data_IF_179062343336
#
_entry.id   IF_179062343336
#
_cell.length_a   1.000
_cell.length_b   1.000
_cell.length_c   1.000
_cell.angle_alpha   90.00
_cell.angle_beta   90.00
_cell.angle_gamma   90.00
#
_symmetry.space_group_name_H-M   'P 1'
#
loop_
_entity.id
_entity.type
_entity.pdbx_description
1 polymer ?
#
# COMPACT_ATOMS: atom_id res chain seq x y z
N UNK A 1 20.92 12.33 -20.55
CA UNK A 1 19.80 11.18 -20.57
C UNK A 1 20.54 9.88 -20.43
N UNK A 2 20.07 8.60 -19.61
CA UNK A 2 20.87 7.65 -19.53
C UNK A 2 21.40 6.78 -20.89
N UNK A 3 21.80 6.04 -21.49
CA UNK A 3 22.43 5.32 -22.50
C UNK A 3 21.32 4.65 -23.21
N UNK A 4 20.82 4.62 -24.30
CA UNK A 4 19.98 3.86 -24.97
C UNK A 4 20.49 2.68 -24.43
N UNK A 5 21.61 1.66 -24.83
CA UNK A 5 22.41 0.61 -24.22
C UNK A 5 21.44 -0.19 -23.09
N UNK A 6 21.30 0.43 -22.67
CA UNK A 6 20.61 0.04 -20.73
C UNK A 6 19.23 -0.56 -20.96
N UNK A 7 18.66 -0.32 -21.67
CA UNK A 7 17.32 -0.86 -21.90
C UNK A 7 17.06 -2.16 -23.06
N UNK A 8 17.97 -2.26 -23.89
CA UNK A 8 18.32 -3.21 -24.98
C UNK A 8 19.03 -4.47 -23.97
N UNK A 9 20.03 -4.54 -23.64
CA UNK A 9 20.55 -5.20 -23.16
C UNK A 9 19.93 -6.03 -22.28
N UNK A 10 19.04 -5.23 -21.50
CA UNK A 10 18.21 -6.42 -20.75
C UNK A 10 16.66 -7.03 -21.52
N UNK A 11 16.42 -6.68 -22.44
CA UNK A 11 15.41 -7.05 -23.43
C UNK A 11 16.45 -8.45 -23.80
N UNK A 12 17.40 -8.11 -24.51
CA UNK A 12 17.88 -9.78 -24.92
C UNK A 12 18.79 -10.53 -23.84
N UNK A 13 18.53 -10.31 -22.68
CA UNK A 13 18.84 -11.36 -22.02
C UNK A 13 17.55 -12.24 -21.22
N UNK A 14 16.30 -11.60 -21.45
CA UNK A 14 14.95 -12.15 -21.31
C UNK A 14 14.64 -13.07 -21.93
N UNK A 15 15.40 -13.48 -23.52
CA UNK A 15 14.77 -13.72 -24.45
C UNK A 15 15.96 -14.83 -25.28
N UNK A 16 16.60 -15.40 -23.87
CA UNK A 16 17.07 -16.68 -24.27
C UNK A 16 16.11 -17.94 -24.99
N UNK A 17 16.36 -18.67 -25.61
CA UNK A 17 15.72 -19.34 -26.63
C UNK A 17 15.35 -20.61 -25.80
N UNK A 18 13.90 -20.79 -25.08
CA UNK A 18 13.15 -22.11 -24.82
C UNK A 18 11.79 -22.11 -23.32
N UNK A 19 11.22 -20.34 -24.53
CA UNK A 19 9.73 -20.19 -23.95
C UNK A 19 9.26 -19.17 -25.06
N UNK A 20 9.10 -19.31 -26.16
CA UNK A 20 8.67 -18.82 -27.50
C UNK A 20 7.30 -19.34 -27.12
N UNK A 21 6.26 -18.06 -26.71
CA UNK A 21 4.71 -18.01 -27.08
C UNK A 21 4.94 -16.77 -27.86
N UNK A 22 4.63 -16.91 -29.30
CA UNK A 22 4.87 -15.67 -30.12
C UNK A 22 3.39 -14.99 -29.84
N UNK A 23 3.18 -13.43 -29.40
CA UNK A 23 2.27 -12.71 -29.45
C UNK A 23 2.87 -11.67 -30.20
N UNK A 24 2.07 -10.65 -30.68
CA UNK A 24 2.56 -9.97 -31.83
C UNK A 24 2.55 -8.24 -31.41
N UNK A 25 3.54 -7.73 -31.42
CA UNK A 25 3.14 -5.75 -31.02
C UNK A 25 1.87 -5.43 -30.04
N UNK A 26 2.21 -4.63 -29.75
CA UNK A 26 2.03 -3.89 -28.34
C UNK A 26 0.73 -4.12 -27.31
N UNK A 27 0.81 -5.29 -27.14
CA UNK A 27 -0.30 -6.25 -25.89
C UNK A 27 0.67 -6.47 -24.67
N UNK A 28 1.64 -6.05 -24.88
CA UNK A 28 2.86 -6.82 -23.79
C UNK A 28 3.61 -6.38 -22.82
N UNK A 29 3.45 -4.55 -22.21
CA UNK A 29 3.71 -3.82 -21.58
C UNK A 29 2.97 -4.04 -20.17
N UNK A 30 1.91 -4.97 -20.29
CA UNK A 30 1.25 -4.64 -19.14
C UNK A 30 0.84 -5.80 -17.86
N UNK A 31 2.14 -6.77 -18.56
CA UNK A 31 1.70 -8.30 -17.25
C UNK A 31 3.27 -8.38 -17.17
N UNK A 32 4.37 -7.57 -16.99
CA UNK A 32 5.08 -7.92 -16.06
C UNK A 32 4.99 -8.03 -15.11
N UNK A 33 5.08 -8.52 -13.81
CA UNK A 33 4.95 -8.62 -12.26
C UNK A 33 6.40 -7.19 -11.86
N UNK A 34 6.04 -6.45 -12.02
CA UNK A 34 6.87 -5.29 -11.50
C UNK A 34 6.76 -5.06 -10.02
N UNK A 35 8.02 -5.68 -9.40
CA UNK A 35 7.79 -6.37 -7.89
C UNK A 35 8.12 -4.23 -7.46
N UNK A 36 7.09 -3.57 -7.57
CA UNK A 36 6.95 -1.87 -6.85
C UNK A 36 5.88 -1.57 -7.08
N UNK A 37 4.75 -2.36 -8.29
CA UNK A 37 3.13 -1.72 -7.88
C UNK A 37 2.76 -2.84 -7.60
N UNK A 38 2.19 -2.28 -6.29
CA UNK A 38 1.08 -3.41 -5.40
C UNK A 38 0.16 -3.03 -6.15
N UNK A 39 -1.07 -3.77 -7.03
CA UNK A 39 -2.00 -3.95 -7.72
C UNK A 39 -2.70 -4.83 -6.28
N UNK A 40 -3.36 -3.52 -5.79
CA UNK A 40 -4.17 -3.42 -4.75
C UNK A 40 -3.83 -2.28 -3.58
N UNK A 41 -2.79 -1.88 -3.73
CA UNK A 41 -2.75 -0.61 -2.87
C UNK A 41 -3.41 0.24 -3.70
N UNK A 42 -4.40 1.44 -2.48
CA UNK A 42 -4.85 2.64 -3.20
C UNK A 42 -3.88 2.99 -4.55
N UNK A 43 -4.52 2.93 -5.55
CA UNK A 43 -3.73 3.65 -7.05
C UNK A 43 -3.45 5.43 -6.19
N UNK A 44 -4.43 5.62 -5.65
CA UNK A 44 -4.49 7.00 -5.03
C UNK A 44 -2.99 7.65 -5.18
N UNK A 45 -2.32 7.42 -4.80
CA UNK A 45 -0.75 7.19 -4.65
C UNK A 45 -0.16 7.57 -5.94
N UNK A 46 -0.13 6.68 -7.00
CA UNK A 46 0.54 6.54 -8.24
C UNK A 46 -0.43 7.15 -9.04
N UNK A 47 -1.33 7.49 -9.15
CA UNK A 47 -2.58 7.82 -10.50
C UNK A 47 -2.57 9.27 -10.27
N UNK A 48 -2.10 9.70 -9.39
CA UNK A 48 -1.78 11.29 -9.43
C UNK A 48 -0.62 11.83 -9.38
N UNK A 49 -0.05 11.03 -9.44
CA UNK A 49 1.91 11.27 -9.79
C UNK A 49 1.86 10.93 -11.35
N UNK A 50 1.17 10.77 -12.20
CA UNK A 50 1.13 10.29 -13.25
C UNK A 50 0.73 11.23 -13.87
N UNK A 51 -0.49 12.08 -13.95
CA UNK A 51 -1.46 12.91 -14.69
C UNK A 51 -0.18 14.53 -14.47
N UNK A 52 0.01 14.30 -13.54
CA UNK A 52 1.03 16.05 -12.81
C UNK A 52 2.47 16.10 -13.67
N UNK A 53 2.87 14.78 -14.15
CA UNK A 53 4.06 14.77 -14.22
C UNK A 53 4.17 14.92 -16.35
N UNK A 54 3.12 14.57 -16.48
CA UNK A 54 2.91 14.91 -17.83
C UNK A 54 2.84 16.64 -18.41
N UNK A 55 2.74 16.98 -17.56
CA UNK A 55 2.49 18.70 -18.07
C UNK A 55 3.97 19.62 -16.86
N UNK A 56 5.15 19.28 -16.53
CA UNK A 56 6.01 19.71 -16.31
C UNK A 56 6.48 20.67 -15.13
N UNK A 57 5.81 20.41 -14.10
CA UNK A 57 5.87 21.13 -12.71
C UNK A 57 7.06 21.09 -11.75
N UNK A 58 7.36 22.19 -11.30
CA UNK A 58 8.95 22.02 -10.53
C UNK A 58 8.97 20.94 -9.41
N UNK A 59 9.87 20.17 -9.51
CA UNK A 59 9.61 19.19 -8.28
C UNK A 59 9.63 19.55 -7.02
N UNK A 60 9.93 21.01 -6.57
CA UNK A 60 9.87 21.89 -5.22
C UNK A 60 8.41 21.82 -4.69
N UNK A 61 7.31 21.34 -5.36
CA UNK A 61 5.91 21.77 -5.08
C UNK A 61 5.32 20.49 -4.53
N UNK A 62 5.69 19.22 -5.02
CA UNK A 62 5.13 17.73 -4.80
C UNK A 62 5.07 16.89 -3.21
N UNK A 63 4.34 18.30 -2.85
CA UNK A 63 3.09 17.67 -1.73
C UNK A 63 1.34 17.62 -2.14
N UNK A 64 1.45 18.29 -3.13
CA UNK A 64 0.15 18.76 -4.05
C UNK A 64 -0.75 18.10 -4.89
N UNK A 65 -0.77 16.61 -4.39
CA UNK A 65 -1.71 15.92 -5.27
C UNK A 65 -2.94 16.52 -4.74
N UNK A 66 -3.78 16.61 -5.40
CA UNK A 66 -5.04 17.47 -5.21
C UNK A 66 -6.31 17.01 -4.24
N UNK A 67 -6.04 15.29 -3.81
CA UNK A 67 -6.22 14.74 -2.21
C UNK A 67 -6.26 15.09 -1.41
N UNK A 68 -4.28 15.22 -1.15
CA UNK A 68 -3.67 15.27 -0.14
C UNK A 68 -3.70 17.02 0.10
N UNK A 69 -3.75 18.07 -0.40
CA UNK A 69 -3.86 18.76 -0.48
C UNK A 69 -5.68 19.62 0.18
N UNK A 70 -6.57 18.38 0.06
CA UNK A 70 -7.88 18.02 0.33
C UNK A 70 -7.66 17.64 2.10
N UNK A 71 -6.87 16.66 1.86
CA UNK A 71 -6.94 15.90 3.15
C UNK A 71 -6.18 17.20 4.21
N UNK A 72 -5.04 17.51 3.79
CA UNK A 72 -4.43 18.65 4.75
C UNK A 72 -5.51 20.12 5.20
N UNK A 73 -6.70 20.26 4.17
CA UNK A 73 -7.04 21.77 4.50
C UNK A 73 -6.67 22.76 4.38
N UNK A 74 -6.93 24.45 4.11
CA UNK A 74 -6.38 25.03 3.85
C UNK A 74 -5.52 25.98 5.04
N UNK A 75 -4.13 26.05 4.77
CA UNK A 75 -3.56 26.87 5.69
C UNK A 75 -2.20 26.07 6.74
N UNK A 76 -2.88 24.97 6.30
CA UNK A 76 -1.47 23.76 7.63
C UNK A 76 -0.17 24.02 6.24
N UNK A 77 0.98 23.69 6.82
CA UNK A 77 2.13 23.65 6.28
C UNK A 77 2.41 22.15 6.68
N UNK A 78 3.50 22.29 5.81
CA UNK A 78 3.73 20.50 5.67
C UNK A 78 4.35 20.22 6.78
N UNK A 79 3.57 20.16 7.53
CA UNK A 79 4.71 19.54 8.77
C UNK A 79 4.02 18.36 9.72
N UNK A 80 3.37 16.63 9.19
CA UNK A 80 2.67 15.92 10.17
C UNK A 80 3.27 14.53 9.43
N UNK A 81 4.66 14.59 8.99
CA UNK A 81 5.21 13.12 9.31
C UNK A 81 5.41 12.88 10.74
N UNK A 82 4.29 12.36 10.83
CA UNK A 82 4.48 11.61 12.32
C UNK A 82 5.79 10.97 12.61
N UNK A 83 6.47 11.60 13.74
CA UNK A 83 7.77 10.97 13.99
C UNK A 83 8.08 9.78 14.20
N UNK A 84 9.15 8.72 13.24
CA UNK A 84 9.16 7.52 13.60
C UNK A 84 9.30 6.97 14.90
N UNK A 85 10.04 7.64 15.69
CA UNK A 85 10.72 6.80 16.98
C UNK A 85 9.32 7.46 18.03
N UNK A 86 8.59 8.21 17.71
CA UNK A 86 7.09 8.48 18.19
C UNK A 86 6.20 7.48 18.15
N UNK A 87 6.46 7.08 16.78
CA UNK A 87 5.35 5.89 16.21
C UNK A 87 6.04 4.70 17.00
N UNK A 88 7.74 4.43 16.96
CA UNK A 88 7.62 3.18 17.98
C UNK A 88 7.51 2.96 19.05
N UNK A 89 7.87 4.28 19.88
CA UNK A 89 8.05 4.42 20.99
C UNK A 89 6.22 4.02 21.93
N UNK A 90 5.53 4.76 21.10
CA UNK A 90 4.50 4.50 20.94
C UNK A 90 3.38 2.66 21.33
N UNK A 91 3.87 2.14 19.49
CA UNK A 91 3.79 0.96 19.55
C UNK A 91 4.62 -0.20 20.41
N UNK A 92 5.58 0.28 21.40
CA UNK A 92 6.09 -0.36 22.35
C UNK A 92 5.54 -0.32 23.59
N UNK A 93 4.58 1.46 24.05
CA UNK A 93 3.61 1.32 25.09
C UNK A 93 2.51 0.90 25.24
N UNK A 94 1.65 0.70 23.41
CA UNK A 94 0.64 -0.12 23.07
C UNK A 94 1.08 -1.69 23.29
N UNK A 95 1.85 -2.43 23.60
CA UNK A 95 2.62 -3.71 23.66
C UNK A 95 2.17 -4.51 21.86
N UNK A 96 2.78 -3.14 20.93
CA UNK A 96 2.75 -3.84 19.41
C UNK A 96 3.87 -4.69 19.50
N UNK A 97 3.45 -6.12 18.39
CA UNK A 97 4.48 -6.98 18.58
C UNK A 97 5.59 -7.04 17.27
N UNK A 98 6.81 -6.55 17.59
CA UNK A 98 7.96 -6.58 16.64
C UNK A 98 7.98 -7.10 16.02
N UNK A 99 8.21 -7.32 14.18
CA UNK A 99 7.93 -8.35 13.17
C UNK A 99 6.93 -8.75 12.97
N UNK A 100 5.58 -8.00 13.69
CA UNK A 100 4.38 -8.71 13.22
C UNK A 100 3.51 -7.54 12.10
N UNK A 101 2.57 -7.87 11.47
CA UNK A 101 1.87 -6.66 10.40
C UNK A 101 0.87 -6.32 11.33
N UNK A 102 0.47 -5.53 11.72
CA UNK A 102 -0.61 -4.81 12.53
C UNK A 102 -1.81 -4.62 11.73
N UNK A 103 -2.98 -4.70 11.60
CA UNK A 103 -3.82 -4.11 10.79
C UNK A 103 -4.81 -4.15 11.54
N UNK A 104 -5.57 -2.91 11.58
CA UNK A 104 -7.09 -2.23 12.32
C UNK A 104 -8.21 -2.41 11.39
N UNK A 105 -8.82 -2.95 11.93
CA UNK A 105 -10.41 -3.24 11.65
C UNK A 105 -11.25 -2.04 11.97
N UNK A 106 -11.42 -0.82 11.01
CA UNK A 106 -12.33 0.23 12.36
C UNK A 106 -13.52 0.54 10.81
N UNK A 107 -14.43 1.26 11.66
CA UNK A 107 -15.63 1.79 10.77
C UNK A 107 -16.33 1.90 12.05
N UNK A 108 -17.71 2.71 11.63
CA UNK A 108 -19.00 2.83 12.75
C UNK A 108 -19.42 1.49 13.39
N UNK A 109 -19.92 1.58 14.17
CA UNK A 109 -20.79 0.43 15.23
C UNK A 109 -21.91 -0.10 14.10
N UNK A 110 -21.99 -1.16 14.12
CA UNK A 110 -22.54 -1.91 13.42
C UNK A 110 -22.39 -2.54 11.78
N UNK A 111 -21.68 -2.07 11.30
CA UNK A 111 -20.63 -1.91 9.81
C UNK A 111 -20.36 -3.35 9.80
N UNK A 112 -19.76 -4.19 10.71
CA UNK A 112 -19.63 -5.43 10.73
C UNK A 112 -18.14 -5.99 11.02
N UNK A 113 -17.79 -5.27 11.44
CA UNK A 113 -16.44 -5.16 12.19
C UNK A 113 -15.54 -6.78 12.54
N UNK A 114 -16.92 -6.86 13.27
CA UNK A 114 -16.17 -8.34 14.29
C UNK A 114 -16.41 -9.47 13.73
N UNK A 115 -17.28 -9.42 12.57
CA UNK A 115 -17.68 -10.30 11.32
C UNK A 115 -16.90 -10.58 10.59
N UNK A 116 -15.87 -9.39 10.06
CA UNK A 116 -15.12 -9.76 9.22
C UNK A 116 -13.52 -10.25 9.85
N UNK A 117 -13.50 -9.78 11.12
CA UNK A 117 -12.10 -10.12 11.98
C UNK A 117 -12.28 -12.21 12.01
N UNK A 118 -13.58 -12.52 12.21
CA UNK A 118 -13.58 -14.08 12.33
C UNK A 118 -13.60 -14.41 11.13
N UNK A 119 -13.98 -13.96 9.89
CA UNK A 119 -13.91 -14.26 8.41
C UNK A 119 -12.06 -14.46 8.16
N UNK A 120 -11.12 -13.40 8.21
CA UNK A 120 -10.31 -13.56 8.31
C UNK A 120 -9.22 -14.56 9.58
N UNK A 121 -10.00 -14.90 10.57
CA UNK A 121 -9.48 -15.93 11.20
C UNK A 121 -10.06 -17.11 10.96
N UNK A 122 -10.45 -17.17 9.94
CA UNK A 122 -11.24 -18.45 9.34
C UNK A 122 -12.23 -19.31 10.24
N UNK A 123 -12.70 -18.54 11.26
CA UNK A 123 -13.63 -19.56 12.24
C UNK A 123 -15.32 -18.53 11.81
N UNK A 124 -16.16 -18.93 12.23
CA UNK A 124 -17.86 -18.93 12.80
C UNK A 124 -17.59 -18.11 13.54
N UNK A 125 -18.67 -16.91 13.86
CA UNK A 125 -19.09 -15.89 14.81
C UNK A 125 -19.25 -16.59 16.27
N UNK A 126 -20.24 -17.93 16.04
CA UNK A 126 -20.11 -18.60 17.47
C UNK A 126 -19.14 -19.15 17.89
N UNK A 127 -18.51 -19.61 17.30
CA UNK A 127 -17.24 -20.55 17.68
C UNK A 127 -16.43 -19.87 18.83
N UNK A 128 -15.62 -20.63 19.92
CA UNK A 128 -14.63 -20.39 20.72
C UNK A 128 -13.77 -19.26 20.19
N UNK A 129 -13.43 -18.03 20.74
CA UNK A 129 -12.35 -17.39 20.41
C UNK A 129 -13.03 -16.53 19.16
N UNK A 130 -14.27 -16.79 18.61
CA UNK A 130 -14.64 -15.58 17.49
C UNK A 130 -14.90 -13.87 19.12
N UNK A 131 -14.44 -13.03 17.43
CA UNK A 131 -14.55 -11.55 18.05
C UNK A 131 -16.83 -11.61 18.50
N UNK A 132 -16.74 -11.03 19.51
CA UNK A 132 -18.38 -10.85 19.69
C UNK A 132 -18.99 -9.69 18.83
N UNK A 133 -20.02 -10.79 18.28
CA UNK A 133 -20.68 -9.34 17.24
C UNK A 133 -22.28 -9.07 17.87
N UNK A 134 -22.68 -7.94 17.73
CA UNK A 134 -23.12 -7.18 18.29
C UNK A 134 -23.95 -5.49 17.62
N UNK A 135 -24.90 -5.03 18.00
CA UNK A 135 -25.28 -3.98 17.40
C UNK A 135 -25.24 -2.45 18.64
N UNK A 136 -24.85 -3.28 19.68
CA UNK A 136 -24.15 -2.24 20.92
C UNK A 136 -23.02 -2.47 20.61
N UNK A 137 -22.07 -1.00 21.06
CA UNK A 137 -20.95 -1.08 20.85
C UNK A 137 -20.27 -1.60 22.25
N UNK A 138 -19.96 -2.94 22.04
CA UNK A 138 -19.71 -4.12 23.21
C UNK A 138 -17.98 -4.10 23.25
N UNK A 139 -16.93 -3.13 22.47
CA UNK A 139 -16.02 -3.03 22.90
C UNK A 139 -15.12 -1.58 23.21
N UNK A 140 -15.33 -1.56 24.71
CA UNK A 140 -14.74 -0.48 25.43
C UNK A 140 -13.02 -0.34 25.26
N UNK A 141 -12.73 -1.18 24.78
CA UNK A 141 -10.95 -1.14 24.76
C UNK A 141 -10.56 -2.27 22.92
N UNK A 142 -9.67 -1.87 22.58
CA UNK A 142 -9.25 -2.86 21.68
C UNK A 142 -8.83 -3.88 21.75
N UNK A 143 -9.55 -4.97 20.82
CA UNK A 143 -8.99 -6.58 20.84
C UNK A 143 -8.29 -6.59 20.12
N UNK A 144 -7.38 -7.89 20.07
CA UNK A 144 -6.42 -8.07 19.20
C UNK A 144 -6.48 -10.07 19.13
N UNK A 145 -6.27 -10.22 17.99
CA UNK A 145 -6.55 -11.04 16.98
C UNK A 145 -5.48 -12.28 16.33
N UNK A 146 -4.47 -13.05 16.59
CA UNK A 146 -3.87 -13.29 15.50
C UNK A 146 -4.53 -13.74 14.15
N UNK A 147 -4.74 -13.44 13.03
CA UNK A 147 -4.97 -13.97 12.01
C UNK A 147 -4.79 -15.63 11.37
N UNK A 148 -5.39 -16.29 10.66
CA UNK A 148 -5.54 -17.19 9.73
C UNK A 148 -3.91 -17.55 9.54
N UNK A 149 -3.65 -19.12 9.56
CA UNK A 149 -2.21 -19.35 9.36
C UNK A 149 -1.83 -18.96 8.19
N UNK A 150 -2.52 -18.81 6.88
CA UNK A 150 -2.33 -18.22 5.67
C UNK A 150 -1.93 -17.27 5.97
N UNK A 151 -1.90 -16.26 6.56
CA UNK A 151 -1.61 -15.01 7.26
C UNK A 151 -0.85 -15.20 8.40
N UNK A 152 0.03 -15.54 8.63
CA UNK A 152 0.50 -16.49 10.11
C UNK A 152 1.39 -15.02 10.80
N UNK A 153 1.86 -13.96 10.25
CA UNK A 153 2.78 -13.08 10.15
C UNK A 153 2.04 -11.53 10.53
N UNK A 154 0.08 -11.84 10.88
CA UNK A 154 -0.80 -10.71 10.96
C UNK A 154 -1.19 -11.06 12.57
N UNK A 155 -1.15 -9.94 12.94
CA UNK A 155 -2.42 -9.55 14.18
C UNK A 155 -3.55 -8.55 13.36
N UNK A 156 -4.84 -8.78 13.76
CA UNK A 156 -5.76 -8.17 13.73
C UNK A 156 -6.31 -7.70 14.95
N UNK A 157 -6.63 -6.15 14.64
CA UNK A 157 -6.85 -5.31 15.92
C UNK A 157 -8.63 -4.54 15.86
N UNK A 158 -9.57 -4.91 16.57
CA UNK A 158 -11.22 -4.60 16.69
C UNK A 158 -10.70 -3.37 17.40
N UNK A 159 -11.22 -2.23 16.58
CA UNK A 159 -10.77 -0.81 16.99
C UNK A 159 -12.82 -0.75 17.50
N UNK A 160 -12.69 -0.14 18.32
CA UNK A 160 -14.05 0.32 19.15
C UNK A 160 -14.54 1.33 17.66
N UNK A 161 -16.10 0.80 17.35
CA UNK A 161 -17.30 1.39 16.36
C UNK A 161 -17.61 3.08 17.05
N UNK A 162 -16.72 3.91 15.94
CA UNK A 162 -17.30 4.95 16.78
C UNK A 162 -18.59 5.47 16.18
N UNK A 163 -19.24 5.95 16.88
CA UNK A 163 -20.63 6.06 17.60
C UNK A 163 -21.00 6.48 18.90
N UNK A 164 -20.31 6.86 20.40
CA UNK A 164 -21.06 6.99 21.15
C UNK A 164 -20.72 8.67 21.04
N UNK A 165 -21.98 9.22 21.59
CA UNK A 165 -21.68 10.32 21.50
C UNK A 165 -20.55 11.22 22.53
N UNK A 166 -19.16 10.25 22.97
CA UNK A 166 -18.21 10.66 23.85
C UNK A 166 -16.95 11.56 23.07
N UNK A 167 -16.65 11.02 21.88
CA UNK A 167 -15.63 11.51 20.93
C UNK A 167 -16.26 12.01 19.48
N UNK A 168 -16.00 13.17 19.07
CA UNK A 168 -16.03 13.82 17.85
C UNK A 168 -15.18 12.93 16.87
N UNK A 169 -16.10 12.77 15.38
CA UNK A 169 -15.26 12.07 14.32
C UNK A 169 -13.82 12.61 14.31
N UNK A 170 -13.47 13.72 14.24
CA UNK A 170 -12.00 14.50 14.18
C UNK A 170 -11.34 14.06 14.81
N UNK A 171 -11.25 13.31 16.43
CA UNK A 171 -10.75 13.55 17.14
C UNK A 171 -10.61 11.59 17.45
N UNK A 172 -11.12 11.17 16.40
CA UNK A 172 -11.22 9.51 16.58
C UNK A 172 -10.06 8.60 16.18
N UNK A 173 -9.66 9.25 14.92
CA UNK A 173 -8.28 8.39 15.01
C UNK A 173 -7.36 8.83 15.48
N UNK A 174 -6.92 10.36 16.32
CA UNK A 174 -5.80 10.06 17.03
C UNK A 174 -6.18 9.56 18.29
N UNK A 175 -7.43 9.62 19.16
CA UNK A 175 -7.51 8.88 20.13
C UNK A 175 -7.71 7.38 19.95
N UNK A 176 -7.72 6.97 18.96
CA UNK A 176 -7.29 5.19 19.05
C UNK A 176 -6.33 5.24 18.17
N UNK A 177 -5.69 5.76 18.26
CA UNK A 177 -3.69 5.93 17.40
C UNK A 177 -3.70 5.24 16.69
N UNK A 178 -4.79 5.46 15.52
CA UNK A 178 -4.99 5.15 14.48
C UNK A 178 -3.63 4.57 13.32
N UNK A 179 -2.72 5.72 13.64
CA UNK A 179 -1.62 6.11 13.33
C UNK A 179 -0.71 5.02 13.21
N UNK A 180 -1.24 4.10 14.54
CA UNK A 180 0.24 2.90 15.04
C UNK A 180 0.43 1.86 14.36
N UNK A 181 -1.02 1.49 12.95
CA UNK A 181 -1.36 0.32 12.10
C UNK A 181 -0.59 0.22 11.10
N UNK A 182 -0.13 -0.75 10.46
CA UNK A 182 0.64 -0.85 9.45
C UNK A 182 -0.09 -0.97 8.13
N UNK A 183 -1.69 -1.27 8.21
CA UNK A 183 -2.66 -0.74 7.73
C UNK A 183 -3.93 -1.04 8.32
N UNK A 184 -5.32 0.01 7.48
CA UNK A 184 -6.16 0.27 8.00
C UNK A 184 -7.32 -0.61 7.04
N UNK A 185 -8.13 -1.59 7.88
CA UNK A 185 -9.32 -1.81 6.70
C UNK A 185 -10.66 -0.99 7.34
N UNK A 186 -11.28 0.03 6.42
CA UNK A 186 -12.38 0.82 6.51
C UNK A 186 -13.22 0.29 6.12
N UNK A 187 -14.24 -0.12 7.03
CA UNK A 187 -15.74 -1.10 6.94
C UNK A 187 -16.91 -0.50 7.14
N UNK A 188 -17.73 -0.30 6.37
CA UNK A 188 -19.13 0.10 6.06
C UNK A 188 -20.22 -0.94 5.39
N UNK A 189 -21.17 -0.40 6.10
CA UNK A 189 -22.26 -1.37 5.34
C UNK A 189 -23.77 -0.72 5.07
N UNK A 190 -23.41 0.54 4.62
CA UNK A 190 -24.24 1.36 4.03
C UNK A 190 -23.68 2.37 3.37
N UNK A 191 -24.11 4.37 3.88
CA UNK A 191 -23.20 4.89 4.00
C UNK A 191 -22.00 5.26 4.34
N UNK A 192 -21.27 6.01 3.90
CA UNK A 192 -20.00 6.78 5.05
C UNK A 192 -20.68 7.50 5.37
N UNK A 193 -19.86 7.10 7.03
CA UNK A 193 -20.03 8.77 7.97
C UNK A 193 -19.55 9.13 8.32
N UNK A 194 -19.11 10.39 8.86
CA UNK A 194 -18.01 11.58 8.94
C UNK A 194 -16.77 11.10 9.40
N UNK A 195 -17.41 9.65 10.27
CA UNK A 195 -15.76 9.12 11.12
C UNK A 195 -14.97 8.24 10.28
N UNK A 196 -15.67 7.15 9.37
CA UNK A 196 -15.37 7.07 7.99
C UNK A 196 -14.47 8.00 7.23
N UNK A 197 -15.22 9.00 6.66
CA UNK A 197 -14.03 9.72 5.89
C UNK A 197 -13.27 10.50 6.77
N UNK A 198 -12.92 11.12 7.86
CA UNK A 198 -11.99 11.81 8.44
C UNK A 198 -11.08 10.55 8.64
N UNK A 199 -11.12 9.18 9.01
CA UNK A 199 -10.19 8.20 9.09
C UNK A 199 -9.53 8.43 7.44
N UNK A 200 -10.29 8.01 6.35
CA UNK A 200 -9.42 7.98 5.32
C UNK A 200 -8.84 9.84 4.98
N UNK A 201 -9.46 10.44 5.24
CA UNK A 201 -8.49 11.78 5.23
C UNK A 201 -7.12 12.02 5.75
N UNK A 202 -7.36 11.65 7.18
CA UNK A 202 -6.03 11.19 8.45
C UNK A 202 -4.91 9.77 7.70
N UNK A 203 -5.49 9.24 6.67
CA UNK A 203 -4.85 7.98 6.09
C UNK A 203 -3.91 8.61 5.36
N UNK A 204 -4.56 9.53 4.06
CA UNK A 204 -4.19 10.19 3.15
C UNK A 204 -3.00 11.81 3.90
N UNK A 205 -3.34 12.04 4.72
CA UNK A 205 -2.55 13.16 5.24
C UNK A 205 -0.97 12.46 5.43
N UNK A 206 -0.73 11.40 6.42
CA UNK A 206 0.34 11.00 6.78
C UNK A 206 1.05 9.41 5.89
N UNK A 207 0.39 9.33 4.84
CA UNK A 207 0.93 8.68 3.82
C UNK A 207 0.36 6.95 3.79
N UNK A 208 -0.48 6.90 5.14
CA UNK A 208 -0.77 5.42 6.08
C UNK A 208 -1.41 4.55 5.26
N UNK A 209 -1.41 3.43 4.63
CA UNK A 209 -1.80 2.62 3.86
C UNK A 209 -3.57 2.02 4.63
N UNK A 210 -4.59 1.92 3.65
CA UNK A 210 -6.02 1.95 3.89
C UNK A 210 -6.77 1.10 2.36
N UNK A 211 -7.46 0.33 3.04
CA UNK A 211 -8.91 -0.04 2.28
C UNK A 211 -10.17 0.14 2.85
N UNK A 212 -11.13 0.52 1.58
CA UNK A 212 -12.13 0.74 2.26
C UNK A 212 -12.84 -0.59 2.23
N UNK A 213 -14.11 -1.00 2.52
CA UNK A 213 -14.62 -2.48 2.20
C UNK A 213 -15.98 -2.08 2.90
N UNK A 214 -16.87 -2.82 1.72
CA UNK A 214 -18.20 -2.85 1.91
C UNK A 214 -18.68 -3.90 2.29
N UNK A 215 -19.15 -4.10 3.66
CA UNK A 215 -19.59 -5.49 4.11
C UNK A 215 -21.00 -5.68 4.11
N UNK A 216 -21.51 -6.69 4.23
CA UNK A 216 -23.26 -7.44 4.38
C UNK A 216 -23.38 -7.07 2.42
N UNK A 217 -22.54 -7.17 1.86
CA UNK A 217 -23.10 -6.92 0.57
C UNK A 217 -24.17 -8.22 -0.25
N UNK A 218 -23.97 -8.86 0.68
CA UNK A 218 -25.48 -10.59 0.80
C UNK A 218 -26.61 -10.12 1.00
N UNK A 219 -26.75 -9.13 2.18
CA UNK A 219 -28.07 -8.89 2.46
C UNK A 219 -28.66 -7.70 1.24
N UNK A 220 -27.62 -6.99 0.88
CA UNK A 220 -28.25 -5.95 -0.30
C UNK A 220 -28.98 -6.53 -1.48
N UNK A 221 -27.91 -7.41 -1.84
CA UNK A 221 -27.92 -7.90 -3.09
C UNK A 221 -29.39 -9.03 -3.00
N UNK A 222 -29.67 -9.84 -1.59
CA UNK A 222 -30.71 -10.75 -1.42
C UNK A 222 -31.77 -9.42 -1.61
N UNK A 223 -32.28 -8.42 -0.91
CA UNK A 223 -32.95 -7.42 -1.01
C UNK A 223 -33.43 -6.98 -2.50
N UNK A 224 -32.34 -6.83 -3.24
CA UNK A 224 -32.64 -6.19 -4.72
C UNK A 224 -33.28 -7.58 -5.26
N UNK A 225 -32.60 -8.87 -5.27
CA UNK A 225 -33.72 -9.96 -6.07
C UNK A 225 -35.12 -10.34 -5.64
N UNK A 226 -34.92 -10.10 -3.99
CA UNK A 226 -36.65 -9.99 -3.50
C UNK A 226 -37.77 -8.79 -4.35
N UNK A 227 -36.50 -7.84 -4.04
CA UNK A 227 -37.90 -6.37 -4.63
C UNK A 227 -37.83 -6.53 -6.25
N UNK A 228 -37.12 -7.16 -6.84
CA UNK A 228 -36.90 -7.13 -8.16
C UNK A 228 -36.61 -8.24 -8.77
N UNK A 229 -37.33 -8.14 -10.37
CA UNK A 229 -37.32 -9.73 -11.34
C UNK A 229 -35.51 -9.80 -11.66
N UNK A 230 -34.78 -9.36 -10.85
CA UNK A 230 -33.40 -9.73 -11.54
C UNK A 230 -32.77 -10.88 -11.06
N UNK A 231 -31.84 -12.04 -11.77
CA UNK A 231 -31.25 -13.07 -11.03
C UNK A 231 -30.40 -12.35 -10.59
N UNK A 232 -29.57 -13.49 -9.81
CA UNK A 232 -27.90 -13.12 -8.49
C UNK A 232 -26.99 -12.04 -9.21
N UNK A 233 -26.74 -12.67 -10.42
CA UNK A 233 -25.78 -11.58 -11.05
C UNK A 233 -25.95 -10.43 -11.53
N UNK A 234 -27.42 -10.00 -12.25
CA UNK A 234 -27.91 -8.70 -12.09
C UNK A 234 -27.74 -8.02 -10.77
N UNK A 235 -28.43 -8.75 -9.57
CA UNK A 235 -28.23 -7.76 -8.36
C UNK A 235 -27.29 -8.07 -8.37
N UNK A 236 -26.27 -8.59 -8.27
CA UNK A 236 -24.99 -8.23 -7.95
C UNK A 236 -24.15 -7.28 -8.46
N UNK A 237 -24.58 -7.17 -9.84
CA UNK A 237 -23.57 -5.83 -11.08
C UNK A 237 -24.17 -4.76 -10.34
N UNK A 238 -26.10 -4.75 -10.34
CA UNK A 238 -26.38 -3.46 -9.80
C UNK A 238 -26.34 -2.94 -8.23
N UNK A 239 -25.94 -4.13 -7.49
CA UNK A 239 -25.48 -3.89 -5.92
C UNK A 239 -24.11 -2.86 -5.99
N UNK A 240 -23.44 -3.63 -6.59
CA UNK A 240 -21.97 -3.02 -7.14
C UNK A 240 -21.92 -1.71 -7.69
N UNK A 241 -23.02 -1.32 -9.30
CA UNK A 241 -22.79 -0.14 -9.31
C UNK A 241 -22.98 0.87 -8.38
N UNK A 242 -24.56 0.46 -7.53
CA UNK A 242 -25.18 1.56 -6.85
C UNK A 242 -24.22 1.35 -5.46
N UNK A 243 -23.77 0.78 -5.16
CA UNK A 243 -22.67 0.96 -4.06
C UNK A 243 -21.39 1.98 -4.45
N UNK A 244 -20.83 2.16 -5.69
CA UNK A 244 -20.01 2.86 -6.22
C UNK A 244 -20.34 4.22 -6.02
N UNK A 245 -21.30 4.27 -6.98
CA UNK A 245 -22.31 5.84 -6.67
C UNK A 245 -22.53 6.07 -5.86
N UNK A 246 -22.62 5.81 -4.54
CA UNK A 246 -23.26 5.60 -2.85
C UNK A 246 -21.55 6.61 -2.90
N UNK A 247 -20.75 5.77 -3.18
CA UNK A 247 -19.26 5.93 -2.44
C UNK A 247 -18.59 7.46 -2.87
N UNK A 248 -18.93 7.16 -4.74
CA UNK A 248 -18.14 8.64 -4.97
C UNK A 248 -18.87 9.66 -4.85
N UNK A 249 -20.32 9.92 -4.28
CA UNK A 249 -21.53 10.96 -3.96
C UNK A 249 -20.77 11.35 -2.80
N UNK A 250 -20.31 10.26 -1.68
CA UNK A 250 -20.16 10.68 -0.27
C UNK A 250 -18.39 11.73 0.16
N UNK A 251 -17.59 10.63 -1.05
CA UNK A 251 -16.54 11.68 -1.44
C UNK A 251 -16.55 12.61 -1.86
N UNK A 252 -17.55 12.99 -2.63
CA UNK A 252 -17.75 14.26 -3.90
C UNK A 252 -18.39 15.45 -2.12
N UNK A 253 -19.50 14.80 -1.56
CA UNK A 253 -19.79 15.74 -0.54
C UNK A 253 -19.01 16.51 0.30
N UNK A 254 -17.59 15.50 0.42
CA UNK A 254 -16.70 15.72 1.36
C UNK A 254 -15.87 16.45 1.08
N UNK A 255 -15.86 16.97 -0.18
CA UNK A 255 -14.65 17.72 -1.05
C UNK A 255 -13.42 17.52 -1.65
N UNK A 256 -13.54 16.04 -1.65
CA UNK A 256 -12.50 15.16 -2.25
C UNK A 256 -12.77 15.38 -3.90
N UNK A 257 -11.59 15.85 -4.47
CA UNK A 257 -10.90 15.99 -5.75
C UNK A 257 -11.59 14.32 -6.80
N UNK A 258 -12.43 15.15 -7.74
CA UNK A 258 -12.82 13.73 -8.59
C UNK A 258 -12.32 12.90 -9.60
N UNK A 259 -10.82 13.03 -9.75
CA UNK A 259 -10.00 12.16 -10.39
C UNK A 259 -9.41 11.53 -9.28
N UNK A 260 -9.53 11.63 -7.90
CA UNK A 260 -8.97 10.92 -6.86
C UNK A 260 -10.44 9.95 -6.12
N UNK A 261 -11.06 10.45 -6.46
CA UNK A 261 -12.66 9.71 -6.22
C UNK A 261 -13.00 8.51 -6.89
N UNK A 262 -12.28 8.24 -7.94
CA UNK A 262 -12.53 7.65 -8.98
C UNK A 262 -11.29 6.65 -8.73
N UNK A 263 -10.03 6.77 -8.04
CA UNK A 263 -9.03 5.93 -8.06
C UNK A 263 -9.63 5.10 -6.03
N UNK A 264 -9.96 5.97 -5.35
CA UNK A 264 -10.46 5.69 -4.10
C UNK A 264 -11.86 4.48 -4.55
N UNK A 265 -12.98 4.51 -4.78
CA UNK A 265 -14.12 4.31 -5.57
C UNK A 265 -13.60 2.81 -5.72
N UNK A 266 -12.57 2.83 -7.29
CA UNK A 266 -12.16 1.43 -7.54
C UNK A 266 -11.68 0.56 -6.73
N UNK A 267 -11.26 1.00 -5.47
CA UNK A 267 -10.50 0.00 -4.96
C UNK A 267 -11.19 -0.85 -3.34
N UNK A 268 -12.68 0.21 -3.24
CA UNK A 268 -13.78 -0.47 -2.62
C UNK A 268 -13.83 -2.27 -3.04
N UNK A 269 -13.41 -2.82 -1.62
CA UNK A 269 -14.07 -4.27 -1.66
C UNK A 269 -15.32 -4.51 -1.38
N UNK A 270 -15.91 -5.21 -2.21
CA UNK A 270 -17.33 -5.71 -1.79
C UNK A 270 -17.51 -7.34 -1.22
N UNK A 271 -17.52 -7.26 0.04
CA UNK A 271 -17.72 -8.51 1.16
C UNK A 271 -18.86 -9.29 1.61
N UNK A 272 -19.01 -10.50 1.53
CA UNK A 272 -20.17 -11.38 2.06
C UNK A 272 -18.77 -12.28 2.88
N UNK A 273 -18.98 -12.20 4.34
CA UNK A 273 -18.30 -12.72 5.13
C UNK A 273 -17.89 -14.27 5.19
N UNK A 274 -19.19 -14.78 4.61
CA UNK A 274 -19.08 -16.25 4.77
C UNK A 274 -18.43 -16.52 3.45
N UNK A 275 -18.23 -15.81 2.06
CA UNK A 275 -17.56 -16.03 1.36
C UNK A 275 -15.83 -16.18 1.43
N UNK A 276 -15.55 -14.74 2.31
CA UNK A 276 -14.59 -14.37 2.63
C UNK A 276 -13.66 -15.41 3.64
N UNK A 277 -14.63 -16.01 4.44
CA UNK A 277 -14.37 -16.98 5.30
C UNK A 277 -13.22 -18.13 4.32
N UNK A 278 -14.74 -19.00 3.34
CA UNK A 278 -14.12 -19.60 2.65
C UNK A 278 -12.66 -19.32 1.80
N UNK A 279 -12.67 -18.17 0.94
CA UNK A 279 -11.76 -18.09 0.81
C UNK A 279 -10.47 -17.80 1.64
N UNK A 280 -10.21 -17.55 2.28
CA UNK A 280 -9.26 -17.19 3.76
C UNK A 280 -8.93 -19.06 3.83
N UNK A 281 -9.83 -19.84 3.92
CA UNK A 281 -9.53 -21.21 4.26
C UNK A 281 -9.24 -21.94 2.88
N UNK A 282 -9.05 -21.19 1.59
CA UNK A 282 -8.58 -21.94 0.26
C UNK A 282 -10.16 -22.99 -0.17
N UNK A 283 -11.17 -22.45 0.24
CA UNK A 283 -12.36 -23.80 0.62
C UNK A 283 -13.84 -23.36 -0.62
N UNK A 284 -13.45 -22.36 -1.46
CA UNK A 284 -14.40 -21.55 -2.11
C UNK A 284 -13.91 -20.20 -3.05
N UNK A 285 -15.07 -20.45 -4.37
CA UNK A 285 -14.81 -18.95 -5.24
C UNK A 285 -15.43 -17.89 -4.20
N UNK A 286 -14.79 -16.84 -5.21
CA UNK A 286 -15.23 -15.64 -4.40
C UNK A 286 -16.50 -15.39 -4.66
N UNK A 287 -17.63 -14.80 -4.21
CA UNK A 287 -18.95 -14.92 -4.28
C UNK A 287 -19.12 -12.92 -5.14
N UNK A 288 -18.21 -12.00 -4.33
CA UNK A 288 -18.21 -10.67 -4.93
C UNK A 288 -16.74 -10.54 -4.72
N UNK A 289 -16.09 -9.45 -3.47
CA UNK A 289 -14.63 -9.37 -4.23
C UNK A 289 -13.93 -10.10 -3.50
N UNK A 290 -14.08 -11.02 -2.86
CA UNK A 290 -13.53 -11.62 -1.38
C UNK A 290 -12.55 -11.97 -1.83
N UNK A 291 -12.41 -12.69 -2.74
CA UNK A 291 -10.87 -13.32 -2.97
C UNK A 291 -9.86 -12.12 -3.46
N UNK A 292 -10.08 -10.95 -3.74
CA UNK A 292 -9.42 -9.40 -3.97
C UNK A 292 -8.84 -9.02 -2.89
N UNK A 293 -9.97 -9.13 -2.15
CA UNK A 293 -8.75 -8.80 -0.66
C UNK A 293 -8.30 -9.78 -0.19
N UNK A 294 -8.22 -11.48 -0.52
CA UNK A 294 -6.76 -12.04 0.00
C UNK A 294 -5.88 -12.06 -0.48
N UNK A 295 -6.04 -11.50 -1.71
CA UNK A 295 -4.98 -11.79 -2.59
C UNK A 295 -4.34 -10.18 -2.41
N UNK A 296 -4.73 -9.14 -2.40
CA UNK A 296 -4.50 -7.94 -1.59
C UNK A 296 -3.70 -8.12 -0.09
N UNK A 297 -4.34 -8.84 0.69
CA UNK A 297 -3.87 -8.76 1.75
C UNK A 297 -2.69 -9.77 1.90
N UNK A 298 -2.31 -10.84 0.89
CA UNK A 298 -1.13 -11.60 0.16
C UNK A 298 0.00 -11.05 0.11
N UNK A 299 -0.35 -10.36 -0.82
CA UNK A 299 0.43 -9.36 -1.44
C UNK A 299 1.23 -8.59 -0.68
N UNK A 300 0.48 -7.61 -0.41
CA UNK A 300 0.80 -6.66 1.34
C UNK A 300 1.87 -7.57 1.97
N UNK A 301 1.43 -8.65 2.88
CA UNK A 301 2.11 -9.55 3.88
C UNK A 301 3.72 -9.65 2.98
N UNK A 302 3.48 -9.95 1.68
CA UNK A 302 4.95 -10.41 1.16
C UNK A 302 5.46 -9.12 0.80
N UNK A 303 5.37 -8.50 0.37
CA UNK A 303 6.00 -6.66 0.57
C UNK A 303 6.31 -6.61 1.72
N UNK A 304 5.73 -6.55 3.05
CA UNK A 304 6.27 -6.46 4.05
C UNK A 304 7.59 -7.29 4.72
N UNK A 305 7.42 -9.07 4.42
CA UNK A 305 8.19 -9.83 4.60
C UNK A 305 9.77 -10.00 3.73
N UNK A 306 9.15 -8.53 2.92
CA UNK A 306 10.45 -9.05 2.01
C UNK A 306 11.46 -7.23 2.76
N UNK A 307 11.16 -7.02 3.47
CA UNK A 307 12.15 -6.30 4.05
C UNK A 307 11.95 -4.59 3.49
N UNK A 308 10.69 -4.13 2.64
CA UNK A 308 10.36 -3.07 1.96
C UNK A 308 10.17 -1.84 3.68
N UNK A 309 9.61 -2.23 4.73
CA UNK A 309 9.16 -1.23 5.48
C UNK A 309 10.79 -1.06 6.60
N UNK A 310 11.51 -2.57 6.54
CA UNK A 310 12.69 -2.07 7.42
C UNK A 310 13.71 -1.04 6.06
N UNK A 311 13.47 -1.38 5.26
CA UNK A 311 14.57 -0.28 3.84
C UNK A 311 13.84 0.90 4.31
N UNK A 312 12.38 1.12 4.07
CA UNK A 312 11.57 2.11 4.83
C UNK A 312 12.70 3.38 5.68
N UNK A 313 12.28 2.27 7.06
CA UNK A 313 12.98 2.71 8.55
C UNK A 313 14.34 2.77 8.19
N UNK A 314 15.22 2.30 7.81
CA UNK A 314 16.23 2.89 7.82
C UNK A 314 16.75 3.96 6.35
N UNK A 315 16.27 4.26 5.58
CA UNK A 315 15.96 5.34 4.93
C UNK A 315 15.82 7.03 5.70
N UNK A 316 14.40 6.52 6.75
CA UNK A 316 14.12 7.83 7.01
C UNK A 316 14.91 7.81 8.64
N UNK A 317 15.72 6.57 9.04
CA UNK A 317 16.65 7.16 9.76
C UNK A 317 18.32 7.47 10.07
N UNK A 318 18.67 7.39 8.92
CA UNK A 318 19.59 7.58 7.77
C UNK A 318 20.47 8.56 7.73
N UNK A 319 21.46 9.14 8.66
CA UNK A 319 22.16 10.05 8.63
C UNK A 319 21.15 10.93 9.90
N UNK A 320 21.01 10.73 10.49
CA UNK A 320 20.16 11.70 11.61
C UNK A 320 18.43 12.44 10.68
N UNK A 321 18.10 11.39 9.80
CA UNK A 321 16.45 11.82 9.14
C UNK A 321 16.55 12.57 7.92
N UNK A 322 18.40 12.80 7.68
CA UNK A 322 18.74 13.48 6.09
C UNK A 322 17.52 13.44 4.80
N UNK A 323 17.85 11.67 5.03
CA UNK A 323 16.89 11.26 3.68
C UNK A 323 15.09 10.97 3.79
N UNK A 324 14.72 11.15 4.95
CA UNK A 324 13.15 11.14 5.75
C UNK A 324 12.39 11.40 4.01
N UNK A 325 12.60 12.48 3.09
CA UNK A 325 11.59 12.64 2.13
C UNK A 325 12.09 12.04 0.88
N UNK A 326 12.88 10.77 0.77
CA UNK A 326 13.01 10.19 -0.38
C UNK A 326 12.37 9.12 -0.44
N UNK A 327 11.44 8.97 -1.75
CA UNK A 327 10.85 7.88 -1.91
C UNK A 327 11.06 6.66 -2.45
N UNK A 328 11.42 5.54 -1.06
CA UNK A 328 12.02 4.13 -1.51
C UNK A 328 11.58 3.32 -2.40
N UNK A 329 12.17 2.92 -3.15
CA UNK A 329 11.92 1.89 -4.15
C UNK A 329 12.61 0.39 -4.26
N UNK A 330 13.54 -0.30 -3.21
CA UNK A 330 13.99 -1.19 -2.69
C UNK A 330 15.07 -1.01 -1.99
N UNK A 331 15.98 -2.24 -1.14
CA UNK A 331 17.10 -2.25 -1.19
C UNK A 331 17.38 -3.53 -1.13
N UNK A 332 18.42 -4.05 -1.12
CA UNK A 332 19.55 -5.68 -0.87
C UNK A 332 20.60 -4.92 0.41
N UNK A 333 20.52 -6.40 1.05
CA UNK A 333 21.71 -6.24 2.27
C UNK A 333 22.46 -6.88 1.80
N UNK A 334 23.60 -6.75 2.08
CA UNK A 334 24.82 -7.03 1.83
C UNK A 334 25.68 -7.46 3.28
N UNK A 335 27.17 -7.92 3.10
CA UNK A 335 27.98 -8.36 4.14
C UNK A 335 28.41 -7.37 5.17
N UNK A 336 28.91 -7.65 5.95
CA UNK A 336 29.09 -6.60 7.34
C UNK A 336 28.23 -5.45 7.34
N UNK A 337 26.69 -5.84 7.89
CA UNK A 337 25.90 -4.74 8.46
C UNK A 337 25.80 -3.82 7.10
N UNK A 338 26.27 -4.04 5.66
CA UNK A 338 25.76 -3.02 4.79
C UNK A 338 24.63 -3.06 3.73
N UNK A 339 23.96 -2.13 3.31
CA UNK A 339 22.79 -2.21 2.40
C UNK A 339 22.63 -1.03 1.55
N UNK A 340 22.30 -1.40 0.40
CA UNK A 340 22.45 -0.43 -0.52
C UNK A 340 20.51 -0.43 -1.23
N UNK A 341 20.61 0.75 -0.78
CA UNK A 341 19.19 1.72 -0.89
C UNK A 341 18.73 2.12 -2.27
N UNK A 342 17.88 1.94 -2.93
CA UNK A 342 17.53 2.31 -4.05
C UNK A 342 15.93 3.64 -3.86
N UNK A 343 16.55 4.40 -4.37
CA UNK A 343 14.99 5.77 -3.93
C UNK A 343 15.16 6.30 -5.42
N UNK A 344 13.68 6.86 -5.89
CA UNK A 344 13.90 7.61 -7.21
C UNK A 344 14.82 8.85 -7.25
N UNK A 345 15.15 9.17 -6.02
CA UNK A 345 16.18 10.05 -6.59
C UNK A 345 17.85 9.77 -6.59
N UNK A 346 18.31 8.98 -5.82
CA UNK A 346 19.72 8.28 -5.48
C UNK A 346 20.01 6.61 -5.11
N UNK A 347 20.82 6.39 -5.52
CA UNK A 347 21.73 5.31 -4.68
C UNK A 347 22.63 5.40 -3.28
N UNK A 348 21.81 4.48 -2.48
CA UNK A 348 22.64 4.79 -1.43
C UNK A 348 23.69 3.74 -0.90
N UNK A 349 24.61 4.09 -0.18
CA UNK A 349 25.01 2.97 0.22
C UNK A 349 25.21 3.20 2.08
N UNK A 350 24.49 1.97 2.87
CA UNK A 350 24.06 2.54 3.87
C UNK A 350 25.11 1.31 5.11
N UNK A 351 25.13 1.69 6.10
CA UNK A 351 25.18 0.66 7.33
C UNK A 351 24.25 0.38 8.04
N UNK A 352 23.73 -0.78 7.87
CA UNK A 352 22.40 -0.94 8.86
C UNK A 352 22.60 -0.87 10.38
N UNK A 353 23.59 -0.92 11.05
CA UNK A 353 23.82 -0.52 11.96
C UNK A 353 25.49 -0.09 12.50
N UNK A 354 25.17 1.54 12.35
CA UNK A 354 24.15 2.22 13.06
C UNK A 354 23.12 3.24 12.24
N UNK A 355 23.02 2.54 11.20
CA UNK A 355 22.12 3.37 10.04
C UNK A 355 22.69 5.29 9.88
N UNK A 356 24.01 4.65 9.35
CA UNK A 356 24.41 5.99 8.21
C UNK A 356 25.03 5.49 6.92
N UNK A 357 24.92 6.71 6.00
CA UNK A 357 25.22 6.49 4.64
C UNK A 357 26.81 6.60 4.73
N UNK A 358 27.93 5.74 4.02
CA UNK A 358 28.81 5.43 2.86
C UNK A 358 28.76 6.36 2.11
N UNK A 359 27.87 6.20 1.41
CA UNK A 359 27.64 7.43 -0.14
C UNK A 359 26.24 6.92 0.02
N UNK A 360 25.96 7.92 -1.04
CA UNK A 360 24.83 8.78 -1.39
C UNK A 360 25.28 9.33 -3.26
N UNK A 361 24.51 8.17 -4.01
CA UNK A 361 24.73 9.02 -5.75
C UNK A 361 23.62 9.45 -6.36
N UNK A 362 23.27 10.57 -6.35
CA UNK A 362 21.99 10.81 -7.12
C UNK A 362 22.37 10.88 -8.45
N UNK A 363 20.92 9.99 -9.23
CA UNK A 363 20.68 9.25 -10.06
C UNK A 363 20.81 10.89 -11.45
N UNK A 364 21.49 11.76 -11.50
CA UNK A 364 21.08 12.72 -12.05
C UNK A 364 22.69 13.20 -12.20
N UNK A 365 23.44 12.43 -11.55
CA UNK A 365 25.47 12.55 -11.97
C UNK A 365 25.12 11.20 -12.28
N UNK A 366 24.71 10.18 -12.56
CA UNK A 366 25.03 8.84 -13.30
C UNK A 366 24.66 9.22 -14.95
N UNK A 367 25.44 8.38 -15.74
CA UNK A 367 26.16 8.08 -16.94
C UNK A 367 25.33 6.93 -17.24
N UNK A 368 25.86 5.74 -16.51
CA UNK A 368 25.62 4.19 -16.68
C UNK A 368 25.97 3.64 -15.85
N UNK A 369 24.79 2.61 -15.88
CA UNK A 369 25.12 1.24 -14.58
C UNK A 369 25.24 0.13 -15.54
N UNK A 370 26.32 -0.65 -15.48
CA UNK A 370 26.62 -2.23 -15.58
C UNK A 370 26.50 -3.09 -14.67
N UNK A 371 26.03 -4.41 -15.33
CA UNK A 371 25.94 -5.56 -14.81
C UNK A 371 26.97 -6.36 -14.86
N UNK A 372 27.87 -6.86 -14.17
CA UNK A 372 29.21 -7.27 -13.93
C UNK A 372 28.95 -9.24 -13.56
N UNK A 373 29.92 -9.88 -13.65
CA UNK A 373 30.14 -10.42 -13.18
C UNK A 373 30.21 -11.01 -11.25
N UNK A 374 30.97 -9.70 -10.39
CA UNK A 374 31.10 -9.34 -9.36
C UNK A 374 30.56 -8.15 -9.07
N UNK A 375 29.38 -7.87 -9.44
CA UNK A 375 28.40 -6.99 -8.74
C UNK A 375 27.83 -5.61 -9.76
N UNK A 376 27.85 -4.74 -9.33
CA UNK A 376 27.11 -3.33 -10.37
C UNK A 376 27.96 -2.49 -10.04
N UNK A 377 28.53 -2.55 -11.28
CA UNK A 377 29.52 -1.14 -11.82
C UNK A 377 28.87 0.47 -12.26
N UNK A 378 29.02 1.30 -11.46
CA UNK A 378 28.65 2.48 -12.44
C UNK A 378 28.99 3.62 -12.34
N UNK A 379 28.75 4.12 -13.51
CA UNK A 379 29.80 5.15 -14.43
C UNK A 379 29.35 6.95 -14.25
N UNK A 380 29.86 7.73 -14.12
CA UNK A 380 29.36 8.92 -13.53
C UNK A 380 29.31 10.06 -15.19
N UNK A 381 28.88 10.58 -14.95
CA UNK A 381 28.68 12.07 -16.06
C UNK A 381 29.78 12.93 -15.99
N UNK A 382 30.62 12.71 -17.00
CA UNK A 382 31.92 13.19 -17.29
C UNK A 382 32.92 12.22 -17.15
N UNK A 383 32.48 10.87 -17.45
CA UNK A 383 33.83 9.74 -17.47
C UNK A 383 34.12 9.25 -16.50
N UNK A 384 34.10 9.62 -15.58
CA UNK A 384 34.50 9.34 -14.48
C UNK A 384 33.95 8.01 -13.64
N UNK A 385 35.04 7.15 -13.12
CA UNK A 385 34.11 5.54 -12.52
C UNK A 385 33.57 5.88 -11.08
N UNK A 386 32.67 5.34 -10.62
CA UNK A 386 31.34 5.97 -10.02
C UNK A 386 31.94 4.89 -9.03
N UNK A 387 30.94 4.47 -7.86
CA UNK A 387 31.33 3.84 -6.79
C UNK A 387 30.79 2.37 -7.81
N UNK A 388 31.30 0.94 -7.33
CA UNK A 388 30.76 -0.09 -7.40
C UNK A 388 30.48 -1.10 -6.17
N UNK A 389 29.44 -1.76 -6.72
CA UNK A 389 28.77 -2.44 -5.61
C UNK A 389 28.92 -3.79 -6.16
N UNK A 390 29.35 -4.33 -4.61
CA UNK A 390 30.12 -6.21 -4.99
C UNK A 390 28.69 -6.84 -4.82
N UNK A 391 28.65 -7.68 -4.71
CA UNK A 391 27.30 -8.91 -5.50
C UNK A 391 27.24 -10.11 -5.79
N UNK A 392 28.02 -11.19 -4.87
CA UNK A 392 28.41 -12.61 -5.29
C UNK A 392 27.59 -12.97 -6.07
N UNK A 393 26.12 -12.96 -4.99
CA UNK A 393 24.98 -13.97 -5.70
C UNK A 393 24.71 -13.41 -6.49
N UNK A 394 24.30 -14.48 -7.94
CA UNK A 394 23.46 -13.67 -8.91
C UNK A 394 22.04 -13.78 -8.92
N UNK A 395 21.58 -14.28 -7.89
CA UNK A 395 19.93 -14.10 -7.55
C UNK A 395 19.86 -12.33 -7.19
N UNK A 396 20.60 -12.06 -6.28
CA UNK A 396 20.99 -10.55 -5.24
C UNK A 396 21.12 -9.42 -6.30
N UNK A 397 22.11 -9.99 -7.39
CA UNK A 397 22.67 -9.14 -8.20
C UNK A 397 21.67 -8.88 -9.33
N UNK A 398 20.93 -9.75 -9.56
CA UNK A 398 19.38 -9.97 -10.55
C UNK A 398 19.20 -8.43 -10.35
N UNK A 399 18.22 -8.87 -9.06
CA UNK A 399 17.22 -8.08 -8.11
C UNK A 399 17.80 -7.00 -8.05
N UNK A 400 18.81 -6.52 -7.51
CA UNK A 400 19.62 -4.96 -7.19
C UNK A 400 19.55 -4.19 -8.96
N UNK A 401 20.06 -5.00 -9.84
CA UNK A 401 19.93 -4.53 -11.43
C UNK A 401 18.24 -4.27 -11.68
N UNK A 402 17.55 -5.14 -10.85
CA UNK A 402 15.99 -4.36 -11.56
C UNK A 402 15.39 -3.41 -10.79
N UNK A 403 15.60 -3.52 -9.10
CA UNK A 403 15.54 -2.25 -8.37
C UNK A 403 15.81 -0.81 -9.06
N UNK A 404 17.17 -1.05 -9.93
CA UNK A 404 17.86 0.12 -10.58
C UNK A 404 17.44 0.66 -11.93
N UNK A 405 17.39 -0.45 -12.29
CA UNK A 405 15.98 -0.27 -13.78
C UNK A 405 14.92 0.58 -13.48
N UNK A 406 14.10 -0.07 -12.33
CA UNK A 406 12.91 0.93 -11.99
C UNK A 406 13.06 2.45 -11.90
N UNK A 407 14.15 2.44 -10.80
CA UNK A 407 14.69 3.96 -10.59
C UNK A 407 14.84 4.53 -11.57
N UNK A 408 15.78 3.98 -12.84
CA UNK A 408 16.33 5.01 -14.03
C UNK A 408 15.15 5.17 -14.57
N UNK A 409 14.55 4.15 -15.43
CA UNK A 409 13.53 4.20 -15.97
C UNK A 409 12.44 5.27 -15.75
N UNK A 410 12.21 5.53 -14.54
CA UNK A 410 11.27 6.49 -13.95
C UNK A 410 11.71 7.69 -14.08
N UNK A 411 13.28 8.04 -13.64
CA UNK A 411 14.48 8.77 -13.52
C UNK A 411 14.18 9.73 -15.43
N UNK A 412 14.44 8.51 -16.32
CA UNK A 412 14.34 9.15 -17.58
C UNK A 412 13.17 9.52 -18.25
N UNK A 413 12.01 9.11 -17.85
CA UNK A 413 10.88 9.45 -18.12
C UNK A 413 10.61 10.76 -17.88
N UNK A 414 10.99 11.26 -16.32
CA UNK A 414 10.97 12.65 -15.83
C UNK A 414 12.09 13.65 -16.20
N UNK A 415 12.81 13.12 -16.77
CA UNK A 415 13.57 13.83 -17.84
C UNK A 415 12.96 14.32 -18.99
N UNK A 416 12.38 13.17 -20.00
CA UNK A 416 11.83 13.79 -21.06
C UNK A 416 10.69 14.46 -21.16
N UNK A 417 9.85 14.67 -20.21
CA UNK A 417 8.63 15.28 -20.11
C UNK A 417 6.99 14.83 -20.19
N UNK A 418 7.24 13.26 -20.32
CA UNK A 418 6.54 12.95 -20.88
C UNK A 418 5.32 12.23 -19.89
#
# INVERSE_FOLDING_TARGET
MFSSSFAEKVFERATEPGRILMARGADMIFNIPIPGILVGFPLIFAGAMVEAVGRGVAVGVLIASPLVNWALGPGEATSTLLDPELINNERRKENFQKGRIHIAICGQTGSGKSSIINALLGIQNSQVGAARVGTTETTISRATYPAHESFSSVTLHDIPGAGTRRTPAENYYDNQKLFLFDLLLVVHSGRLGQVDIEIVKNCVRIQQPFLIIRSKSDISISSIVNDTDLDQEAAKAQHMKTSLAALRTEFSEAGVPEDSIKDIVNHCILINNQALRKCVLGQGDSVINELELVRFLTTFIASFQQGWMQGRYWLRQLDNGRYCNEQYIGHLELKEDMAVIVTYAQILLIRSKPLTSEWGLPLKTIKQIAKERTGISITLRGGANGPSITVEDGNQRNFLYQILFVAVTEFNRRLRGD
#
